data_IF_492112992968
#
_entry.id   IF_492112992968
#
_cell.length_a   1.000
_cell.length_b   1.000
_cell.length_c   1.000
_cell.angle_alpha   90.00
_cell.angle_beta   90.00
_cell.angle_gamma   90.00
#
_symmetry.space_group_name_H-M   'P 1'
#
loop_
_entity.id
_entity.type
_entity.pdbx_description
1 polymer ?
#
# COMPACT_ATOMS: atom_id res chain seq x y z
N UNK A 1 14.90 4.12 12.50
CA UNK A 1 14.23 3.80 13.13
C UNK A 1 13.37 2.24 12.44
N UNK A 2 13.06 1.27 12.96
CA UNK A 2 12.21 -0.39 13.22
C UNK A 2 10.40 0.15 12.77
N UNK A 3 10.21 0.06 11.78
CA UNK A 3 8.86 -0.15 11.84
C UNK A 3 8.02 -1.45 12.06
N UNK A 4 8.52 -2.39 11.60
CA UNK A 4 8.26 -3.65 11.94
C UNK A 4 9.04 -5.10 11.99
N UNK A 5 9.27 -5.97 11.89
CA UNK A 5 10.52 -6.53 12.17
C UNK A 5 11.27 -6.48 11.12
N UNK A 6 11.13 -5.84 9.75
CA UNK A 6 12.05 -5.87 8.76
C UNK A 6 12.29 -4.28 8.07
N UNK A 7 11.28 -3.78 8.10
CA UNK A 7 11.74 -2.63 7.28
C UNK A 7 11.87 -1.31 7.75
N UNK A 8 12.75 -0.51 7.54
CA UNK A 8 12.99 0.62 8.81
C UNK A 8 12.15 2.05 7.91
N UNK A 9 11.94 2.93 9.20
CA UNK A 9 11.02 3.98 8.29
C UNK A 9 11.88 4.73 7.12
N UNK A 10 12.86 4.64 7.03
CA UNK A 10 13.83 5.30 6.06
C UNK A 10 13.93 4.70 4.62
N UNK A 11 13.86 3.10 4.35
CA UNK A 11 13.23 2.24 3.59
C UNK A 11 12.13 2.69 3.03
N UNK A 12 10.87 2.68 3.83
CA UNK A 12 9.70 3.09 3.91
C UNK A 12 9.38 4.77 3.41
N UNK A 13 9.85 5.45 3.70
CA UNK A 13 10.17 7.56 3.40
C UNK A 13 10.87 7.14 2.05
N UNK A 14 12.11 6.59 1.69
CA UNK A 14 12.82 6.89 -0.04
C UNK A 14 12.82 6.06 -0.40
N UNK A 15 12.09 5.14 -0.50
CA UNK A 15 11.88 4.17 -1.57
C UNK A 15 11.44 4.27 -3.22
N UNK A 16 10.88 5.19 -3.47
CA UNK A 16 9.96 6.08 -4.58
C UNK A 16 11.00 6.52 -5.56
N UNK A 17 11.00 6.24 -6.86
CA UNK A 17 11.60 6.71 -7.74
C UNK A 17 11.84 7.94 -7.96
N UNK A 18 10.58 8.77 -7.58
CA UNK A 18 10.07 9.94 -7.43
C UNK A 18 10.86 10.77 -6.76
N UNK A 19 10.98 10.16 -5.13
CA UNK A 19 12.46 10.96 -4.40
C UNK A 19 13.83 10.41 -4.18
N UNK A 20 13.66 9.15 -4.94
CA UNK A 20 15.35 9.18 -5.65
C UNK A 20 15.78 10.35 -6.63
N UNK A 21 15.23 10.70 -7.14
CA UNK A 21 15.33 11.90 -8.38
C UNK A 21 15.38 13.11 -7.37
N UNK A 22 14.85 13.46 -6.52
CA UNK A 22 14.40 14.90 -5.78
C UNK A 22 14.73 14.87 -4.55
N UNK A 23 16.07 13.99 -4.15
CA UNK A 23 16.14 13.58 -2.60
C UNK A 23 16.35 14.45 -1.96
N UNK A 24 17.34 15.69 -2.54
CA UNK A 24 17.62 17.29 -2.13
C UNK A 24 16.81 18.31 -1.82
N UNK A 25 15.35 17.92 -2.10
CA UNK A 25 14.48 18.72 -2.25
C UNK A 25 13.48 18.43 -1.34
N UNK A 26 13.19 17.29 -1.53
CA UNK A 26 11.77 16.59 -0.66
C UNK A 26 12.44 16.26 0.96
N UNK A 27 11.69 17.07 1.99
CA UNK A 27 11.37 16.03 3.25
C UNK A 27 10.84 14.72 3.13
N UNK A 28 10.99 13.73 3.37
CA UNK A 28 10.85 12.31 2.96
C UNK A 28 9.70 11.75 4.67
N UNK A 29 10.11 12.27 5.78
CA UNK A 29 9.66 12.00 7.00
C UNK A 29 8.27 11.97 7.29
N UNK A 30 7.08 11.01 8.13
CA UNK A 30 6.30 11.85 8.25
C UNK A 30 6.38 13.24 9.43
N UNK A 31 5.41 13.76 9.52
CA UNK A 31 4.86 14.85 10.73
C UNK A 31 3.94 14.80 11.57
N UNK A 32 2.93 13.63 11.37
CA UNK A 32 2.06 13.39 12.30
C UNK A 32 2.28 12.24 12.55
N UNK A 33 2.86 11.64 13.77
CA UNK A 33 3.15 10.40 14.47
C UNK A 33 2.26 9.53 14.23
N UNK A 34 0.96 9.57 14.20
CA UNK A 34 0.11 8.20 13.84
C UNK A 34 0.48 7.56 12.71
N UNK A 35 0.95 8.34 11.56
CA UNK A 35 1.41 7.91 10.41
C UNK A 35 2.54 7.17 11.16
N UNK A 36 3.33 6.78 11.91
CA UNK A 36 4.10 5.66 12.42
C UNK A 36 3.28 4.65 12.58
N UNK A 37 2.06 4.89 13.86
CA UNK A 37 1.59 3.65 13.93
C UNK A 37 0.75 2.62 12.82
N UNK A 38 -0.10 3.55 12.23
CA UNK A 38 -0.44 3.10 10.67
C UNK A 38 0.72 1.73 10.04
N UNK A 39 1.59 2.74 9.64
CA UNK A 39 2.87 2.06 9.15
C UNK A 39 2.88 0.82 9.94
N UNK A 40 3.54 0.86 11.20
CA UNK A 40 3.97 -0.25 12.13
C UNK A 40 2.66 -1.36 12.29
N UNK A 41 1.29 -1.15 12.26
CA UNK A 41 0.36 -1.89 11.99
C UNK A 41 0.49 -2.30 10.40
N UNK A 42 0.72 -1.65 9.27
CA UNK A 42 0.59 -2.28 7.96
C UNK A 42 2.15 -3.41 8.38
N UNK A 43 3.01 -3.05 9.11
CA UNK A 43 3.86 -3.95 8.97
C UNK A 43 3.76 -5.18 9.45
N UNK A 44 3.19 -4.85 10.53
CA UNK A 44 2.63 -6.14 11.46
C UNK A 44 2.06 -7.52 10.69
N UNK A 45 0.84 -6.68 9.96
CA UNK A 45 -0.19 -7.52 9.29
C UNK A 45 -0.36 -7.75 8.09
N UNK A 46 0.87 -7.22 7.46
CA UNK A 46 0.90 -7.69 6.23
C UNK A 46 2.79 -7.92 5.97
N UNK A 47 3.57 -6.55 5.65
CA UNK A 47 4.77 -6.81 5.36
C UNK A 47 5.39 -7.77 5.68
N UNK A 48 5.50 -8.26 7.18
CA UNK A 48 5.92 -9.12 8.13
C UNK A 48 5.66 -10.33 7.56
N UNK A 49 4.38 -10.95 7.55
CA UNK A 49 4.42 -12.25 7.35
C UNK A 49 4.58 -12.29 6.06
N UNK A 50 4.39 -11.36 4.83
CA UNK A 50 5.20 -11.91 3.68
C UNK A 50 6.34 -11.71 3.10
N UNK A 51 7.45 -11.23 4.19
CA UNK A 51 8.50 -10.99 4.10
C UNK A 51 9.31 -12.22 5.00
N UNK A 52 8.80 -13.19 6.31
CA UNK A 52 8.58 -14.13 6.73
C UNK A 52 8.96 -15.55 5.90
N UNK A 53 7.36 -15.58 5.19
CA UNK A 53 7.39 -16.51 4.02
C UNK A 53 7.73 -16.32 2.43
N UNK A 54 8.49 -14.99 2.19
CA UNK A 54 9.13 -15.04 1.09
C UNK A 54 10.55 -14.69 1.07
N UNK A 55 11.08 -13.86 2.03
CA UNK A 55 12.27 -13.54 2.08
C UNK A 55 12.51 -12.17 2.03
N UNK A 56 13.41 -12.08 2.84
CA UNK A 56 13.48 -10.40 3.43
C UNK A 56 14.52 -9.71 1.44
N UNK A 57 15.32 -10.41 0.91
CA UNK A 57 16.11 -10.45 -0.21
C UNK A 57 15.00 -10.50 -1.26
N UNK A 58 13.75 -10.95 -1.55
CA UNK A 58 13.25 -11.36 -2.49
C UNK A 58 12.63 -9.83 -2.58
N UNK A 59 12.21 -9.34 -1.76
CA UNK A 59 10.92 -7.86 -0.99
C UNK A 59 11.62 -7.13 -1.93
N UNK A 60 10.88 -6.53 -2.83
CA UNK A 60 11.32 -5.58 -3.27
C UNK A 60 10.01 -4.48 -2.78
N UNK A 61 10.53 -3.29 -2.06
CA UNK A 61 9.38 -2.10 -1.90
C UNK A 61 9.88 -1.27 -2.85
N UNK A 62 8.73 -0.43 -3.78
CA UNK A 62 8.45 0.23 -4.95
C UNK A 62 8.07 1.57 -4.46
N UNK A 63 7.13 1.60 -3.62
CA UNK A 63 6.39 2.81 -3.11
C UNK A 63 5.85 2.60 -1.68
N UNK A 64 6.35 3.60 -1.04
CA UNK A 64 6.10 3.57 0.53
C UNK A 64 5.10 4.53 1.44
N UNK A 65 6.05 5.32 2.39
CA UNK A 65 5.51 7.05 2.41
C UNK A 65 5.36 7.77 1.31
N UNK A 66 4.00 8.44 1.39
CA UNK A 66 4.13 10.03 0.61
C UNK A 66 3.88 11.12 1.66
N UNK A 67 4.76 11.82 1.53
CA UNK A 67 5.04 12.77 2.19
C UNK A 67 4.66 14.17 1.60
N UNK A 68 3.63 15.20 2.76
CA UNK A 68 3.60 16.41 2.00
C UNK A 68 4.52 17.26 1.01
N UNK A 69 5.77 16.90 0.48
CA UNK A 69 6.18 17.29 -0.36
C UNK A 69 6.88 15.93 -1.58
N UNK A 70 6.44 15.00 -1.25
CA UNK A 70 7.21 13.81 -2.54
C UNK A 70 5.25 14.06 -3.09
N UNK A 71 3.91 14.39 -2.11
CA UNK A 71 2.84 14.68 -2.96
C UNK A 71 3.16 15.63 -4.05
N UNK A 72 4.29 16.99 -3.54
CA UNK A 72 3.54 18.11 -4.39
C UNK A 72 4.64 17.61 -5.51
N UNK A 73 5.36 17.16 -5.35
CA UNK A 73 6.51 16.74 -6.40
C UNK A 73 5.91 15.70 -7.51
N UNK A 74 5.50 15.03 -7.31
CA UNK A 74 3.87 13.90 -7.56
C UNK A 74 3.29 14.34 -8.93
N UNK A 75 2.80 15.94 -8.40
CA UNK A 75 1.84 16.41 -8.93
C UNK A 75 2.56 17.56 -10.17
N UNK A 76 3.59 17.90 -9.98
CA UNK A 76 4.59 18.53 -11.22
C UNK A 76 4.98 17.87 -12.14
N UNK A 77 5.56 18.29 -13.56
CA UNK A 77 5.90 17.71 -14.43
C UNK A 77 7.34 17.75 -14.20
N UNK A 78 8.15 16.95 -14.55
CA UNK A 78 9.46 16.48 -14.84
C UNK A 78 10.11 17.71 -15.80
N UNK A 79 11.01 18.64 -15.66
CA UNK A 79 11.22 19.25 -16.55
C UNK A 79 12.25 19.01 -17.51
N UNK A 80 12.72 17.69 -17.26
CA UNK A 80 13.57 17.02 -18.44
C UNK A 80 12.85 16.59 -19.67
N UNK A 81 11.59 15.13 -19.44
CA UNK A 81 10.99 14.71 -20.00
C UNK A 81 9.73 15.39 -20.21
N UNK A 82 9.13 16.37 -19.45
CA UNK A 82 7.84 17.00 -19.85
C UNK A 82 6.47 16.14 -18.91
N UNK A 83 6.68 15.17 -18.78
CA UNK A 83 5.65 13.63 -18.55
C UNK A 83 5.73 14.24 -16.95
N UNK A 84 4.40 13.52 -16.77
CA UNK A 84 4.14 14.15 -14.79
C UNK A 84 4.82 12.52 -14.12
N UNK A 85 5.32 13.56 -13.04
CA UNK A 85 6.64 12.72 -12.40
C UNK A 85 5.65 11.36 -11.46
N UNK A 86 4.30 11.46 -11.32
CA UNK A 86 3.07 9.98 -11.02
C UNK A 86 1.67 10.85 -10.88
N UNK A 87 1.33 10.02 -10.48
CA UNK A 87 -0.36 9.94 -10.18
C UNK A 87 -0.53 9.67 -8.74
N UNK A 88 -1.37 10.57 -8.27
CA UNK A 88 -2.13 10.21 -7.31
C UNK A 88 -3.70 11.12 -7.05
N UNK A 89 -4.56 10.00 -5.95
CA UNK A 89 -5.64 10.67 -5.89
C UNK A 89 -5.61 11.40 -4.35
N UNK A 90 -5.49 12.28 -3.91
CA UNK A 90 -5.33 13.04 -2.85
C UNK A 90 -6.25 12.05 -1.51
N UNK A 91 -7.21 11.96 -2.18
CA UNK A 91 -8.29 11.85 -1.42
C UNK A 91 -8.52 10.13 -0.87
N UNK A 92 -8.02 9.54 -1.62
CA UNK A 92 -7.71 8.21 -1.56
C UNK A 92 -6.61 7.50 -1.41
N UNK A 93 -5.64 7.88 -1.48
CA UNK A 93 -4.20 7.74 -1.27
C UNK A 93 -3.95 7.21 0.46
N UNK A 94 -4.56 6.26 0.48
CA UNK A 94 -3.84 5.53 1.81
C UNK A 94 -2.12 5.80 1.88
N UNK A 95 -1.14 5.96 0.64
CA UNK A 95 0.39 5.95 0.67
C UNK A 95 0.66 7.57 2.31
N UNK A 96 -0.29 8.19 1.82
CA UNK A 96 -0.51 9.98 2.54
C UNK A 96 -0.87 9.46 3.82
N UNK A 97 -0.80 7.90 4.36
CA UNK A 97 -1.44 7.14 5.92
C UNK A 97 -1.79 8.75 6.42
N UNK A 98 -1.41 9.12 7.67
CA UNK A 98 -2.35 9.97 8.86
C UNK A 98 -2.00 11.20 8.39
N UNK A 99 -1.58 11.87 7.34
CA UNK A 99 -1.40 13.00 7.62
C UNK A 99 -2.39 14.16 7.09
N UNK A 100 -2.16 15.47 8.07
CA UNK A 100 -3.37 16.41 7.46
C UNK A 100 -2.53 17.38 7.02
N UNK A 101 -3.39 18.31 6.46
CA UNK A 101 -3.37 19.54 5.88
C UNK A 101 -3.27 20.81 7.03
N UNK A 102 -2.87 21.84 6.38
CA UNK A 102 -2.81 22.78 6.95
C UNK A 102 -4.15 23.66 7.76
N UNK A 103 -5.16 22.80 7.26
CA UNK A 103 -7.03 22.87 8.20
C UNK A 103 -6.89 22.14 9.42
N UNK A 104 -5.55 21.09 9.35
CA UNK A 104 -6.09 20.16 10.12
C UNK A 104 -6.34 19.51 9.84
N UNK A 105 -7.12 18.59 8.29
CA UNK A 105 -7.70 17.36 7.83
C UNK A 105 -7.03 16.49 7.19
N UNK A 106 -7.44 15.29 7.78
CA UNK A 106 -6.41 14.32 6.82
C UNK A 106 -6.73 13.89 5.34
N UNK A 107 -5.27 14.49 4.49
CA UNK A 107 -5.50 13.94 3.30
C UNK A 107 -5.68 13.10 2.92
N UNK A 108 -5.69 11.99 3.06
CA UNK A 108 -6.77 10.17 3.13
C UNK A 108 -7.69 10.21 4.22
N UNK A 109 -9.36 10.64 3.80
CA UNK A 109 -9.98 10.01 5.13
C UNK A 109 -10.29 8.16 5.35
N UNK A 110 -9.50 7.51 4.42
CA UNK A 110 -9.36 6.22 4.59
C UNK A 110 -9.13 5.89 5.80
N UNK A 111 -7.79 6.71 5.96
CA UNK A 111 -6.59 6.37 6.97
C UNK A 111 -5.86 5.02 6.93
N UNK A 112 -5.18 4.65 7.81
CA UNK A 112 -4.29 3.71 7.34
C UNK A 112 -3.39 4.11 6.67
N UNK A 113 -2.15 2.69 6.07
CA UNK A 113 -1.15 2.71 5.76
C UNK A 113 -1.11 2.08 4.39
N UNK A 114 -0.12 2.28 3.44
CA UNK A 114 -0.53 1.12 2.12
C UNK A 114 0.89 1.31 1.29
N UNK A 115 1.19 0.25 0.72
CA UNK A 115 2.83 0.23 0.19
C UNK A 115 2.27 -0.44 -1.10
N UNK A 116 3.25 -0.46 -1.78
CA UNK A 116 3.42 -1.12 -3.65
C UNK A 116 5.02 -1.79 -3.42
N UNK A 117 4.81 -3.02 -3.60
CA UNK A 117 6.03 -3.89 -3.68
C UNK A 117 6.03 -4.97 -4.34
N UNK A 118 6.60 -5.93 -4.85
CA UNK A 118 6.98 -7.28 -5.03
C UNK A 118 7.71 -8.24 -5.35
N UNK A 119 7.58 -9.33 -5.12
CA UNK A 119 8.35 -10.32 -4.75
C UNK A 119 9.57 -11.01 -6.19
N UNK A 120 11.01 -10.87 -5.51
CA UNK A 120 12.07 -10.74 -6.79
C UNK A 120 10.77 -12.85 -7.35
N UNK A 121 11.50 -12.61 -8.73
CA UNK A 121 11.06 -14.22 -9.23
C UNK A 121 9.33 -14.53 -8.46
N UNK A 122 8.28 -14.23 -8.11
CA UNK A 122 7.70 -14.21 -8.61
C UNK A 122 6.20 -13.19 -8.85
N UNK A 123 5.06 -13.99 -9.44
CA UNK A 123 4.29 -13.46 -10.03
C UNK A 123 3.34 -12.30 -9.54
N UNK A 124 2.70 -11.24 -8.99
CA UNK A 124 1.69 -10.49 -8.77
C UNK A 124 0.67 -11.31 -8.54
N UNK A 125 0.34 -12.18 -9.39
CA UNK A 125 -1.02 -12.84 -9.37
C UNK A 125 -0.72 -14.01 -8.07
N UNK A 126 0.67 -14.76 -8.40
CA UNK A 126 0.58 -15.69 -7.14
C UNK A 126 0.50 -14.96 -6.10
N UNK A 127 1.19 -14.21 -5.63
CA UNK A 127 1.16 -13.20 -4.75
C UNK A 127 -0.31 -13.02 -4.21
N UNK A 128 -0.58 -12.16 -4.62
CA UNK A 128 -2.28 -12.42 -4.24
C UNK A 128 -2.81 -13.59 -3.98
N UNK A 129 -3.00 -14.68 -4.75
CA UNK A 129 -3.02 -15.98 -4.22
C UNK A 129 -2.79 -16.40 -2.93
N UNK A 130 -1.63 -15.80 -2.59
CA UNK A 130 -1.01 -16.61 -1.14
C UNK A 130 -1.29 -15.58 -0.09
N UNK A 131 -1.81 -14.36 -0.47
CA UNK A 131 -2.18 -13.48 0.40
C UNK A 131 -3.56 -13.64 0.79
N UNK A 132 -4.46 -14.09 0.07
CA UNK A 132 -5.74 -14.27 0.08
C UNK A 132 -6.30 -16.00 0.91
N UNK A 133 -4.82 -16.87 0.02
CA UNK A 133 -5.02 -18.21 1.10
C UNK A 133 -4.79 -17.81 3.05
N UNK A 134 -3.91 -16.79 2.74
CA UNK A 134 -3.10 -16.72 4.18
C UNK A 134 -4.00 -15.80 5.10
N UNK A 135 -5.33 -15.66 4.41
CA UNK A 135 -6.23 -14.68 4.89
C UNK A 135 -5.88 -13.32 5.62
N UNK A 136 -4.87 -12.68 5.10
CA UNK A 136 -4.10 -11.36 5.77
C UNK A 136 -5.01 -10.18 5.32
N UNK A 137 -5.43 -9.33 6.84
CA UNK A 137 -6.47 -8.71 6.52
C UNK A 137 -5.74 -7.25 5.72
N UNK A 138 -6.42 -6.87 4.77
CA UNK A 138 -6.28 -5.17 3.78
C UNK A 138 -7.40 -4.73 3.60
N UNK A 139 -7.41 -3.15 3.66
CA UNK A 139 -8.21 -2.50 3.20
C UNK A 139 -8.53 -2.44 1.78
N UNK A 140 -7.62 -2.67 0.65
CA UNK A 140 -7.53 -2.43 -0.64
C UNK A 140 -6.72 -3.02 -1.08
N UNK A 141 -6.38 -3.66 -2.07
CA UNK A 141 -5.56 -4.94 -3.06
C UNK A 141 -5.44 -4.19 -4.49
N UNK A 142 -4.61 -3.82 -4.90
CA UNK A 142 -4.72 -3.19 -6.82
C UNK A 142 -3.51 -4.24 -7.26
N UNK A 143 -4.24 -5.25 -8.57
CA UNK A 143 -3.24 -5.45 -9.14
C UNK A 143 -3.37 -4.57 -10.72
N UNK A 144 -2.01 -4.49 -10.79
CA UNK A 144 -1.45 -3.90 -12.24
C UNK A 144 -0.95 -4.58 -13.05
N UNK A 145 -0.96 -6.23 -12.61
CA UNK A 145 -0.19 -6.59 -13.76
C UNK A 145 0.67 -7.75 -13.54
N UNK A 146 1.11 -8.83 -14.35
CA UNK A 146 1.75 -10.30 -13.53
C UNK A 146 3.30 -9.57 -13.11
N UNK A 147 3.80 -8.71 -13.85
CA UNK A 147 5.28 -8.60 -13.57
C UNK A 147 5.34 -6.92 -12.83
N UNK A 148 4.13 -6.95 -12.58
CA UNK A 148 4.24 -5.50 -11.82
C UNK A 148 3.89 -5.34 -10.48
N UNK A 149 4.53 -4.58 -9.53
CA UNK A 149 4.35 -4.57 -7.96
C UNK A 149 2.70 -4.25 -7.82
N UNK A 150 2.20 -4.79 -6.42
CA UNK A 150 0.77 -4.76 -6.43
C UNK A 150 1.22 -3.62 -5.26
N UNK A 151 -0.19 -3.11 -5.01
CA UNK A 151 -0.58 -1.94 -3.98
C UNK A 151 -1.18 -3.03 -3.42
N UNK A 152 -0.84 -2.67 -1.92
CA UNK A 152 -1.92 -2.89 -0.74
C UNK A 152 -1.77 -2.36 0.20
N UNK A 153 -2.94 -1.31 1.39
CA UNK A 153 -3.24 -1.39 2.47
C UNK A 153 -3.77 -1.90 3.45
N UNK A 154 -3.70 -1.03 4.35
CA UNK A 154 -3.88 -1.64 5.85
C UNK A 154 -4.69 -0.78 6.80
N UNK A 155 -5.69 -0.64 7.26
CA UNK A 155 -6.81 0.57 7.62
C UNK A 155 -7.96 0.34 8.78
N UNK A 156 -8.82 1.00 9.03
CA UNK A 156 -9.47 1.04 9.82
C UNK A 156 -11.13 -0.21 8.71
N UNK A 157 -10.97 0.32 7.64
CA UNK A 157 -12.44 0.48 6.35
C UNK A 157 -12.11 -1.49 6.83
N UNK A 158 -11.45 -2.21 6.93
CA UNK A 158 -11.34 -3.74 6.79
C UNK A 158 -12.29 -4.36 5.51
N UNK A 159 -12.22 -3.16 4.36
CA UNK A 159 -12.91 -3.78 3.31
C UNK A 159 -12.78 -4.42 2.23
N UNK A 160 -11.32 -5.26 2.14
CA UNK A 160 -10.72 -6.19 1.68
C UNK A 160 -11.35 -6.51 -0.09
N UNK A 161 -11.01 -4.74 -0.45
CA UNK A 161 -11.59 -4.55 -1.84
C UNK A 161 -10.33 -4.74 -2.75
N UNK A 162 -10.75 -5.72 -3.52
CA UNK A 162 -9.84 -5.99 -5.04
C UNK A 162 -10.09 -5.12 -5.84
N UNK A 163 -8.97 -4.56 -6.76
CA UNK A 163 -9.02 -4.08 -8.02
C UNK A 163 -8.28 -4.84 -9.13
N UNK A 164 -8.74 -4.17 -10.16
CA UNK A 164 -7.61 -3.87 -11.35
C UNK A 164 -7.77 -3.32 -12.16
N UNK A 165 -7.31 -2.88 -13.40
CA UNK A 165 -7.51 -1.74 -14.30
C UNK A 165 -7.80 -2.12 -15.58
N UNK A 166 -8.82 -1.60 -16.12
CA UNK A 166 -8.98 -1.26 -17.88
C UNK A 166 -7.53 -0.71 -18.40
N UNK A 167 -7.91 -1.30 -20.06
CA UNK A 167 -6.63 -0.60 -20.80
C UNK A 167 -6.27 0.97 -20.71
N UNK A 168 -7.58 1.25 -20.19
CA UNK A 168 -7.63 2.95 -20.29
C UNK A 168 -7.42 3.83 -18.67
N UNK A 169 -6.67 2.34 -17.76
CA UNK A 169 -6.44 2.90 -16.52
C UNK A 169 -7.41 3.26 -15.48
N UNK A 170 -8.72 2.97 -16.11
CA UNK A 170 -9.81 3.07 -15.13
C UNK A 170 -9.64 2.02 -14.03
N UNK A 171 -10.13 2.24 -12.71
CA UNK A 171 -10.26 0.91 -11.65
C UNK A 171 -11.57 -0.05 -12.02
N UNK A 172 -11.37 -1.32 -12.09
CA UNK A 172 -12.44 -2.09 -11.97
C UNK A 172 -12.53 -3.26 -11.52
N UNK A 173 -13.49 -4.73 -11.14
CA UNK A 173 -13.53 -5.86 -10.92
C UNK A 173 -13.31 -6.23 -11.76
N UNK A 174 -13.44 -6.80 -13.15
CA UNK A 174 -13.74 -7.21 -14.10
C UNK A 174 -12.25 -8.25 -14.13
N UNK A 175 -12.44 -9.37 -14.18
CA UNK A 175 -11.40 -10.43 -14.19
C UNK A 175 -10.65 -10.46 -13.54
N UNK A 176 -11.48 -10.85 -11.83
CA UNK A 176 -11.08 -11.08 -10.64
C UNK A 176 -11.51 -11.94 -10.27
N UNK A 177 -12.78 -12.71 -10.51
CA UNK A 177 -14.20 -13.15 -10.44
C UNK A 177 -13.49 -13.91 -9.11
N UNK A 178 -12.36 -15.19 -9.34
CA UNK A 178 -11.50 -15.76 -8.45
C UNK A 178 -11.14 -15.44 -6.74
N UNK A 179 -10.62 -14.23 -7.23
CA UNK A 179 -9.93 -13.70 -6.50
C UNK A 179 -11.36 -13.12 -5.56
N UNK A 180 -12.13 -12.28 -5.92
CA UNK A 180 -13.18 -11.80 -4.78
C UNK A 180 -14.42 -12.89 -4.49
N UNK A 181 -14.52 -14.44 -5.15
CA UNK A 181 -14.72 -15.29 -4.23
C UNK A 181 -13.65 -15.64 -3.28
N UNK A 182 -12.91 -15.93 -3.53
CA UNK A 182 -12.35 -16.41 -2.24
C UNK A 182 -11.96 -15.31 -1.14
N UNK A 183 -12.26 -14.10 -1.59
CA UNK A 183 -11.89 -12.89 -0.03
C UNK A 183 -13.45 -12.79 0.76
N UNK A 184 -14.81 -13.52 -0.28
CA UNK A 184 -15.80 -13.43 0.24
C UNK A 184 -15.98 -14.33 1.07
N UNK A 185 -15.60 -15.68 0.90
CA UNK A 185 -15.60 -16.75 1.80
C UNK A 185 -14.81 -16.68 2.42
N UNK A 186 -13.60 -15.67 3.41
CA UNK A 186 -12.97 -15.67 4.47
C UNK A 186 -13.99 -14.77 4.90
N UNK A 187 -14.40 -13.59 4.71
CA UNK A 187 -15.65 -12.64 5.30
C UNK A 187 -16.72 -13.42 5.82
N UNK A 188 -16.94 -14.44 5.13
CA UNK A 188 -18.15 -15.37 5.33
C UNK A 188 -17.78 -15.94 6.37
N UNK A 189 -16.62 -16.72 6.73
CA UNK A 189 -16.47 -17.35 7.93
C UNK A 189 -15.54 -16.52 9.38
N UNK A 190 -15.37 -15.64 8.85
CA UNK A 190 -14.66 -14.45 10.10
C UNK A 190 -16.33 -14.46 10.63
N UNK A 191 -17.43 -13.85 10.13
CA UNK A 191 -18.68 -14.03 11.23
C UNK A 191 -19.44 -14.81 11.46
N UNK A 192 -18.89 -16.40 10.90
CA UNK A 192 -19.73 -17.32 11.53
C UNK A 192 -18.60 -17.82 12.78
N UNK A 193 -17.45 -17.30 12.92
CA UNK A 193 -16.94 -17.56 14.44
C UNK A 193 -17.53 -17.13 15.26
N UNK A 194 -18.11 -17.88 16.47
CA UNK A 194 -18.81 -17.50 17.88
C UNK A 194 -18.10 -16.32 18.07
N UNK A 195 -18.54 -14.76 19.04
CA UNK A 195 -18.04 -14.51 20.05
C UNK A 195 -17.81 -15.22 20.85
N UNK A 196 -16.53 -15.56 21.08
CA UNK A 196 -16.02 -16.18 22.74
C UNK A 196 -16.42 -14.97 23.88
N UNK A 197 -17.69 -15.30 24.20
CA UNK A 197 -17.79 -14.36 25.76
C UNK A 197 -17.20 -14.40 26.57
N UNK A 198 -17.40 -13.38 26.87
CA UNK A 198 -16.89 -13.43 28.96
C UNK A 198 -15.29 -12.49 28.83
#
# INVERSE_FOLDING_TARGET
MLIGKYLTLEELSTCSQTYQKYAAQIDPYPKNPATITAWQNLAHFIIDPIIDNFGRERFQLTYGFCSNDLRKFLQKKDPITGLKNGRIDPSRDQHCAHEINQKGQYYCQRLGAACDFRIINLTSDRLIDWILTQKLPFDSLYFYGINRPIHISYGPQHKRDLWTFTPRGTPTKKGLQSWLEAAKSIDSEAKKSPKIGG
#
